data_IF_522304124303
#
_entry.id   IF_522304124303
#
_cell.length_a   1.000
_cell.length_b   1.000
_cell.length_c   1.000
_cell.angle_alpha   90.00
_cell.angle_beta   90.00
_cell.angle_gamma   90.00
#
_symmetry.space_group_name_H-M   'P 1'
#
loop_
_entity.id
_entity.type
_entity.pdbx_description
1 polymer ?
#
# COMPACT_ATOMS: atom_id res chain seq x y z
N UNK A 1 -10.85 6.98 4.46
CA UNK A 1 -9.65 6.38 3.35
C UNK A 1 -9.80 7.73 2.21
N UNK A 2 -8.90 7.78 2.04
CA UNK A 2 -9.14 8.74 0.16
C UNK A 2 -9.65 7.53 -0.99
N UNK A 3 -9.53 6.30 -0.61
CA UNK A 3 -9.70 5.68 -1.72
C UNK A 3 -10.93 5.11 -1.30
N UNK A 4 -12.35 5.81 -0.10
CA UNK A 4 -13.18 4.90 -0.03
C UNK A 4 -14.22 6.56 -0.06
N UNK A 5 -13.09 7.32 -0.06
CA UNK A 5 -14.36 8.65 -0.48
C UNK A 5 -14.69 8.44 -1.76
N UNK A 6 -13.14 8.44 -2.98
CA UNK A 6 -13.18 8.06 -4.39
C UNK A 6 -14.44 6.74 -4.63
N UNK A 7 -14.01 5.67 -4.01
CA UNK A 7 -14.60 4.50 -4.80
C UNK A 7 -16.29 4.41 -4.47
N UNK A 8 -16.43 5.22 -3.43
CA UNK A 8 -18.29 5.04 -2.68
C UNK A 8 -18.42 3.39 -2.11
N UNK A 9 -19.70 3.19 -2.71
CA UNK A 9 -19.89 1.61 -2.55
C UNK A 9 -19.05 0.56 -3.53
N UNK A 10 -18.96 0.73 -4.63
CA UNK A 10 -18.26 0.04 -5.03
C UNK A 10 -16.82 -0.48 -4.90
N UNK A 11 -16.41 0.04 -3.87
CA UNK A 11 -15.11 -0.55 -3.48
C UNK A 11 -15.41 -1.09 -1.85
N UNK A 12 -14.87 -2.03 -1.65
CA UNK A 12 -14.25 -2.56 -0.44
C UNK A 12 -12.65 -2.29 0.48
N UNK A 13 -13.07 -0.96 1.10
CA UNK A 13 -11.28 -0.63 1.28
C UNK A 13 -11.26 -1.10 2.49
N UNK A 14 -9.69 -1.92 2.73
CA UNK A 14 -9.44 -2.66 3.75
C UNK A 14 -8.20 -1.94 4.00
N UNK A 15 -8.71 -0.70 5.07
CA UNK A 15 -6.93 0.02 5.67
C UNK A 15 -6.07 -0.93 6.53
N UNK A 16 -4.73 -0.81 6.27
CA UNK A 16 -3.95 -1.96 7.08
C UNK A 16 -3.04 -0.90 8.46
N UNK A 17 -2.39 0.00 7.81
CA UNK A 17 -2.30 1.09 9.08
C UNK A 17 -3.87 1.99 9.40
N UNK A 18 -4.19 2.01 10.09
CA UNK A 18 -5.25 2.71 10.53
C UNK A 18 -5.18 3.89 12.14
N UNK A 19 -4.17 3.75 12.43
CA UNK A 19 -3.61 4.60 13.50
C UNK A 19 -2.73 5.60 13.41
N UNK A 20 -2.50 7.09 13.70
CA UNK A 20 -1.68 7.83 13.36
C UNK A 20 -0.88 7.71 14.07
N UNK A 21 -0.87 7.20 15.33
CA UNK A 21 0.78 6.66 16.39
C UNK A 21 1.45 5.57 15.83
N UNK A 22 1.08 4.53 14.65
CA UNK A 22 1.95 3.71 14.31
C UNK A 22 2.77 4.12 13.23
N UNK A 23 3.86 3.73 13.17
CA UNK A 23 5.31 3.88 12.75
C UNK A 23 5.02 3.19 11.20
N UNK A 24 4.82 3.06 10.44
CA UNK A 24 4.47 2.43 8.69
C UNK A 24 6.16 1.68 8.63
N UNK A 25 7.42 2.30 9.15
CA UNK A 25 8.25 1.64 9.05
C UNK A 25 9.09 0.59 9.70
N UNK A 26 8.23 0.15 10.62
CA UNK A 26 8.36 -0.66 12.19
C UNK A 26 7.27 -1.52 11.97
N UNK A 27 6.03 -1.30 10.78
CA UNK A 27 5.13 -2.04 10.77
C UNK A 27 5.39 -3.54 10.11
N UNK A 28 4.81 -4.33 10.80
CA UNK A 28 5.24 -6.19 10.27
C UNK A 28 3.38 -6.62 10.32
N UNK A 29 3.59 -6.90 8.87
CA UNK A 29 2.09 -7.48 8.30
C UNK A 29 1.57 -8.64 9.07
N UNK A 30 0.63 -8.39 9.64
CA UNK A 30 -0.22 -9.66 10.24
C UNK A 30 -0.71 -10.46 9.74
N UNK A 31 -0.66 -12.01 10.12
CA UNK A 31 -1.59 -12.57 9.17
C UNK A 31 -3.21 -12.53 8.71
N UNK A 32 -3.56 -11.54 9.00
CA UNK A 32 -5.14 -10.57 8.54
C UNK A 32 -4.87 -10.07 7.31
N UNK A 33 -3.57 -9.43 7.38
CA UNK A 33 -3.10 -8.21 6.16
C UNK A 33 -2.72 -9.34 5.27
N UNK A 34 -1.79 -10.16 5.33
CA UNK A 34 -0.98 -10.98 4.25
C UNK A 34 -2.48 -11.75 3.29
N UNK A 35 -3.34 -11.93 4.21
CA UNK A 35 -4.88 -12.71 3.57
C UNK A 35 -5.44 -11.41 3.03
N UNK A 36 -5.64 -10.27 3.29
CA UNK A 36 -6.22 -9.04 2.45
C UNK A 36 -5.61 -8.55 1.10
N UNK A 37 -4.28 -9.04 1.28
CA UNK A 37 -3.21 -8.47 0.34
C UNK A 37 -3.47 -9.79 -1.17
N UNK A 38 -3.76 -10.64 -0.27
CA UNK A 38 -3.83 -11.70 -1.38
C UNK A 38 -5.11 -12.37 -1.69
N UNK A 39 -6.20 -11.13 -1.68
CA UNK A 39 -7.60 -11.56 -2.29
C UNK A 39 -7.77 -9.85 -2.67
N UNK A 40 -6.61 -8.86 -2.63
CA UNK A 40 -6.56 -7.80 -3.50
C UNK A 40 -6.69 -7.63 -4.84
N UNK A 41 -7.55 -7.24 -5.24
CA UNK A 41 -7.69 -7.05 -7.20
C UNK A 41 -6.64 -5.49 -7.29
N UNK A 42 -6.30 -4.46 -6.18
CA UNK A 42 -5.82 -3.37 -6.23
C UNK A 42 -5.25 -3.21 -4.94
N UNK A 43 -3.93 -2.91 -4.61
CA UNK A 43 -3.32 -2.35 -3.53
C UNK A 43 -2.67 -0.84 -3.54
N UNK A 44 -2.81 -0.01 -3.15
CA UNK A 44 -2.31 1.24 -2.71
C UNK A 44 -1.44 1.72 -1.38
N UNK A 45 -0.30 1.82 -1.63
CA UNK A 45 0.92 2.15 -0.60
C UNK A 45 1.15 4.21 -1.16
N UNK A 46 1.83 4.31 0.12
CA UNK A 46 1.88 6.01 0.22
C UNK A 46 3.69 5.81 -0.65
N UNK A 47 4.57 4.51 -0.55
CA UNK A 47 5.79 4.12 -1.69
C UNK A 47 7.09 5.83 -1.19
N UNK A 48 7.89 4.89 -2.03
CA UNK A 48 9.07 5.77 -2.06
C UNK A 48 9.71 5.53 -0.84
N UNK A 49 9.96 4.40 0.20
CA UNK A 49 10.33 3.67 1.42
C UNK A 49 9.50 4.00 2.48
N UNK A 50 8.24 4.74 1.92
CA UNK A 50 7.81 4.92 3.63
C UNK A 50 7.31 4.08 4.22
N UNK A 51 6.47 2.97 3.40
CA UNK A 51 5.78 1.63 3.57
C UNK A 51 6.00 0.43 2.70
N UNK A 52 7.39 0.05 2.91
CA UNK A 52 8.41 -0.47 1.85
C UNK A 52 7.85 -2.39 1.97
N UNK A 53 7.28 -2.26 2.95
CA UNK A 53 6.53 -3.73 3.32
C UNK A 53 5.42 -4.09 2.48
N UNK A 54 4.68 -2.93 2.31
CA UNK A 54 3.13 -3.26 1.15
C UNK A 54 4.04 -3.55 -0.01
N UNK A 55 4.84 -2.90 -0.58
CA UNK A 55 5.83 -3.43 -1.72
C UNK A 55 5.62 -4.88 -2.25
N UNK A 56 6.71 -5.31 -0.98
CA UNK A 56 7.12 -6.90 -0.71
C UNK A 56 6.34 -7.86 -0.30
N UNK A 57 4.86 -7.39 0.54
CA UNK A 57 3.73 -7.98 0.94
C UNK A 57 3.15 -8.50 -0.44
N UNK A 58 2.52 -6.72 -1.36
CA UNK A 58 1.21 -7.51 -2.59
C UNK A 58 2.19 -8.17 -3.67
N UNK A 59 3.51 -8.24 -3.93
CA UNK A 59 4.60 -9.15 -4.97
C UNK A 59 4.65 -10.45 -4.78
N UNK A 60 4.48 -10.80 -3.17
CA UNK A 60 3.91 -12.09 -2.33
C UNK A 60 3.26 -12.44 -2.72
N UNK A 61 2.54 -12.00 -2.31
CA UNK A 61 0.77 -12.75 -2.21
C UNK A 61 0.09 -12.09 -3.50
N UNK A 62 -0.10 -11.53 -4.13
CA UNK A 62 -1.24 -11.26 -5.01
C UNK A 62 0.06 -10.32 -6.52
N UNK A 63 0.96 -11.15 -7.07
CA UNK A 63 2.10 -10.23 -8.19
C UNK A 63 0.91 -10.22 -9.15
N UNK A 64 -0.34 -10.37 -9.38
CA UNK A 64 -1.16 -9.60 -10.66
C UNK A 64 -2.10 -8.85 -10.34
N UNK A 65 -1.97 -8.26 -8.83
CA UNK A 65 -2.77 -7.39 -8.46
C UNK A 65 -2.44 -5.56 -9.17
N UNK A 66 -3.04 -4.79 -9.29
CA UNK A 66 -2.88 -3.77 -9.47
C UNK A 66 -2.57 -2.68 -8.53
N UNK A 67 -1.26 -2.33 -8.47
CA UNK A 67 -0.17 -1.79 -7.78
C UNK A 67 -0.01 -0.61 -7.61
N UNK A 68 -0.35 0.34 -6.84
CA UNK A 68 -0.59 2.02 -7.10
C UNK A 68 0.72 2.18 -5.94
N UNK A 69 1.61 2.99 -6.19
CA UNK A 69 2.64 3.40 -5.46
C UNK A 69 2.15 5.03 -5.69
N UNK A 70 1.45 5.72 -4.22
CA UNK A 70 1.47 7.35 -4.50
C UNK A 70 2.74 8.25 -5.42
N UNK A 71 3.48 8.04 -4.49
CA UNK A 71 5.05 8.46 -4.92
C UNK A 71 5.40 8.39 -6.48
N UNK A 72 5.77 7.35 -6.90
CA UNK A 72 5.47 6.58 -8.61
C UNK A 72 4.84 7.55 -9.21
N UNK A 73 3.15 7.33 -8.89
CA UNK A 73 2.47 8.22 -9.70
C UNK A 73 2.17 9.65 -9.10
N UNK A 74 2.66 10.38 -8.39
CA UNK A 74 3.02 12.15 -8.39
C UNK A 74 3.82 12.31 -9.81
N UNK A 75 4.93 11.85 -9.79
CA UNK A 75 6.28 11.62 -10.94
C UNK A 75 6.97 12.74 -10.08
N UNK A 76 6.75 12.65 -8.25
CA UNK A 76 7.94 12.94 -7.51
C UNK A 76 9.22 12.88 -7.42
N UNK A 77 9.15 11.53 -7.79
CA UNK A 77 10.77 10.52 -7.72
C UNK A 77 11.67 11.24 -8.26
N UNK A 78 12.62 11.52 -7.96
CA UNK A 78 13.47 12.09 -8.77
C UNK A 78 14.81 11.27 -9.55
N UNK A 79 15.20 11.22 -10.46
CA UNK A 79 16.05 10.65 -10.74
C UNK A 79 17.52 9.93 -10.14
N UNK A 80 17.80 8.86 -9.62
CA UNK A 80 18.74 8.83 -8.60
C UNK A 80 18.75 8.91 -7.05
N UNK A 81 17.47 9.29 -6.87
CA UNK A 81 16.40 9.20 -5.28
C UNK A 81 16.49 7.84 -5.11
N UNK A 82 17.20 7.10 -4.19
CA UNK A 82 16.92 5.99 -3.43
C UNK A 82 15.59 6.31 -2.30
N UNK A 83 15.34 5.17 -2.39
CA UNK A 83 13.88 5.07 -1.52
C UNK A 83 15.00 5.42 0.19
N UNK A 84 14.00 5.89 0.89
CA UNK A 84 14.60 6.58 2.35
C UNK A 84 14.76 5.40 3.18
#
# INVERSE_FOLDING_TARGET
SVAQAIGGDKVNVHSIINSPDQDPHDYEATAKDKLAFSKAKIAIANGGGYDDWATKLIKSTSPQADFIDAVETSGLKKPGQKEF
#
